data_IF_175753009327
#
_entry.id   IF_175753009327
#
_cell.length_a   1.000
_cell.length_b   1.000
_cell.length_c   1.000
_cell.angle_alpha   90.00
_cell.angle_beta   90.00
_cell.angle_gamma   90.00
#
_symmetry.space_group_name_H-M   'P 1'
#
loop_
_entity.id
_entity.type
_entity.pdbx_description
1 polymer ?
#
# COMPACT_ATOMS: atom_id res chain seq x y z
N UNK A 1 -3.62 15.34 8.42
CA UNK A 1 -2.36 14.34 7.63
C UNK A 1 -3.49 13.73 6.77
N UNK A 2 -2.61 13.69 5.23
CA UNK A 2 -2.50 12.99 4.03
C UNK A 2 -1.64 12.14 4.11
N UNK A 3 -2.25 10.75 5.29
CA UNK A 3 -1.11 9.75 4.80
C UNK A 3 -0.78 8.73 3.69
N UNK A 4 0.00 9.36 2.83
CA UNK A 4 0.08 8.30 1.56
C UNK A 4 0.59 7.33 1.40
N UNK A 5 0.60 6.10 0.87
CA UNK A 5 1.25 5.05 0.88
C UNK A 5 1.58 4.75 -0.57
N UNK A 6 2.89 4.61 -1.38
CA UNK A 6 2.71 4.20 -2.95
C UNK A 6 3.40 2.53 -2.80
N UNK A 7 2.81 1.47 -3.65
CA UNK A 7 3.27 0.83 -3.61
C UNK A 7 3.69 0.24 -5.23
N UNK A 8 4.83 -0.34 -5.68
CA UNK A 8 5.87 -0.10 -6.41
C UNK A 8 6.10 -1.66 -6.94
N UNK A 9 5.74 -2.27 -7.85
CA UNK A 9 6.11 -3.75 -8.49
C UNK A 9 7.15 -3.30 -9.70
N UNK A 10 8.36 -3.99 -9.30
CA UNK A 10 9.71 -4.43 -10.38
C UNK A 10 9.44 -5.44 -10.85
N UNK A 11 9.30 -5.45 -12.29
CA UNK A 11 8.99 -6.64 -13.16
C UNK A 11 10.63 -7.03 -13.18
N UNK A 12 10.64 -8.52 -13.87
CA UNK A 12 11.92 -9.09 -14.10
C UNK A 12 12.80 -8.69 -15.30
N UNK A 13 11.29 -8.01 -16.11
CA UNK A 13 11.96 -7.47 -18.07
C UNK A 13 12.72 -6.15 -17.08
N UNK A 14 12.63 -5.34 -15.97
CA UNK A 14 12.70 -4.09 -15.71
C UNK A 14 11.60 -3.24 -15.78
N UNK A 15 10.61 -3.52 -15.77
CA UNK A 15 9.26 -2.87 -15.89
C UNK A 15 9.42 -2.22 -14.50
N UNK A 16 8.21 -1.44 -14.46
CA UNK A 16 7.75 -0.66 -12.97
C UNK A 16 6.17 -0.29 -13.56
N UNK A 17 5.58 -0.71 -12.65
CA UNK A 17 4.05 -0.65 -12.18
C UNK A 17 4.12 -0.56 -11.38
N UNK A 18 3.28 0.96 -10.81
CA UNK A 18 2.95 1.68 -9.55
C UNK A 18 1.34 1.77 -8.89
N UNK A 19 0.78 2.02 -7.94
CA UNK A 19 -0.22 2.74 -7.77
C UNK A 19 -0.06 3.40 -6.80
N UNK A 20 -0.45 4.57 -6.17
CA UNK A 20 -0.49 5.77 -5.05
C UNK A 20 -1.75 5.55 -4.27
N UNK A 21 -2.02 5.49 -3.08
CA UNK A 21 -3.22 5.32 -2.04
C UNK A 21 -2.89 5.88 -0.84
N UNK A 22 -4.26 6.83 -1.24
CA UNK A 22 -4.26 7.93 0.38
C UNK A 22 -5.18 6.90 1.52
N UNK A 23 -4.84 7.14 2.68
CA UNK A 23 -5.98 6.67 3.63
C UNK A 23 -7.27 7.39 3.19
N UNK A 24 -7.37 8.08 3.05
CA UNK A 24 -8.81 8.93 2.50
C UNK A 24 -9.10 9.32 0.83
N UNK A 25 -10.28 8.99 0.32
CA UNK A 25 -10.64 8.61 -1.25
C UNK A 25 -10.31 10.40 -1.07
N UNK A 26 -9.01 10.56 -2.44
CA UNK A 26 -8.71 11.04 -3.14
C UNK A 26 -9.34 11.33 -4.82
N UNK A 27 -9.65 12.16 -4.80
CA UNK A 27 -10.63 12.34 -6.28
C UNK A 27 -9.20 11.68 -7.32
N UNK A 28 -9.03 11.09 -8.39
CA UNK A 28 -8.21 9.99 -9.20
C UNK A 28 -7.37 9.57 -8.59
N UNK A 29 -7.40 9.14 -7.60
CA UNK A 29 -6.52 8.12 -6.88
C UNK A 29 -7.61 6.59 -6.15
N UNK A 30 -6.42 5.69 -6.44
CA UNK A 30 -7.71 4.53 -5.57
C UNK A 30 -7.84 4.77 -4.14
N UNK A 31 -8.95 4.33 -3.89
CA UNK A 31 -9.16 3.54 -2.59
C UNK A 31 -8.39 2.39 -2.07
N UNK A 32 -7.82 2.81 -0.53
CA UNK A 32 -7.32 1.94 0.26
C UNK A 32 -6.88 0.34 0.04
N UNK A 33 -8.21 0.11 -0.14
CA UNK A 33 -8.86 -1.59 -0.43
C UNK A 33 -9.00 -1.91 -1.83
N UNK A 34 -8.63 -0.94 -3.20
CA UNK A 34 -8.86 -1.20 -4.03
C UNK A 34 -7.25 -0.89 -4.97
N UNK A 35 -6.68 -0.45 -4.27
CA UNK A 35 -4.84 -0.48 -4.62
C UNK A 35 -4.45 -1.92 -5.09
N UNK A 36 -4.92 -2.96 -4.45
CA UNK A 36 -3.75 -3.86 -4.82
C UNK A 36 -4.16 -4.58 -5.67
N UNK A 37 -5.61 -5.20 -6.07
CA UNK A 37 -6.30 -5.61 -6.95
C UNK A 37 -5.85 -4.61 -8.05
N UNK A 38 -6.13 -3.50 -8.32
CA UNK A 38 -5.66 -3.01 -9.44
C UNK A 38 -4.28 -3.01 -10.03
N UNK A 39 -3.64 -2.90 -9.00
CA UNK A 39 -1.67 -3.26 -9.06
C UNK A 39 -1.97 -4.58 -9.70
N UNK A 40 -2.44 -5.62 -9.09
CA UNK A 40 -2.54 -6.76 -9.16
C UNK A 40 -2.88 -7.33 -10.71
N UNK A 41 -4.32 -6.51 -11.23
CA UNK A 41 -5.02 -7.13 -12.87
C UNK A 41 -3.50 -5.73 -13.74
N UNK A 42 -3.30 -4.71 -12.88
CA UNK A 42 -2.22 -4.10 -14.15
C UNK A 42 -1.25 -5.25 -14.44
N UNK A 43 -0.40 -5.88 -13.52
CA UNK A 43 1.13 -6.80 -13.16
C UNK A 43 0.69 -7.87 -14.22
N UNK A 44 -0.68 -8.33 -13.90
CA UNK A 44 -1.21 -9.36 -15.07
C UNK A 44 -0.32 -10.83 -14.61
N UNK A 45 0.29 -11.50 -15.74
CA UNK A 45 0.99 -12.53 -15.61
C UNK A 45 2.72 -12.33 -15.68
N UNK A 46 2.57 -11.21 -15.64
CA UNK A 46 4.50 -10.70 -15.70
C UNK A 46 4.61 -11.19 -14.45
N UNK A 47 6.21 -11.39 -14.74
CA UNK A 47 6.98 -12.37 -13.28
C UNK A 47 7.13 -10.86 -12.74
N UNK A 48 6.84 -10.74 -11.86
CA UNK A 48 7.92 -10.32 -10.08
C UNK A 48 8.82 -10.72 -9.72
N UNK A 49 10.14 -9.28 -9.38
CA UNK A 49 11.51 -9.34 -9.24
C UNK A 49 11.54 -8.98 -7.71
N UNK A 50 10.75 -7.77 -7.71
CA UNK A 50 9.79 -7.14 -6.11
C UNK A 50 9.39 -6.35 -6.21
N UNK A 51 8.55 -6.16 -4.86
CA UNK A 51 7.99 -4.66 -4.55
C UNK A 51 8.12 -4.38 -3.51
N UNK A 52 7.94 -2.88 -3.62
CA UNK A 52 8.64 -1.81 -2.37
C UNK A 52 7.48 -0.68 -2.31
N UNK A 53 7.32 -0.95 -1.20
CA UNK A 53 5.89 0.08 -0.12
C UNK A 53 6.18 0.95 0.19
N UNK A 54 5.80 2.29 0.25
CA UNK A 54 6.69 3.33 0.67
C UNK A 54 5.82 4.52 0.98
N UNK A 55 5.80 4.94 2.14
CA UNK A 55 5.45 5.91 2.93
C UNK A 55 5.21 6.11 4.59
N UNK A 56 3.63 7.12 4.93
CA UNK A 56 3.72 6.65 6.25
C UNK A 56 3.19 5.39 7.45
N UNK A 57 4.33 4.94 7.15
CA UNK A 57 4.22 3.38 7.35
C UNK A 57 3.25 3.71 8.94
N UNK A 58 3.76 4.20 9.74
CA UNK A 58 2.82 4.85 11.11
C UNK A 58 1.39 4.84 10.93
N UNK A 59 0.85 5.46 9.81
CA UNK A 59 -0.41 5.85 9.74
C UNK A 59 -0.98 4.82 9.43
N UNK A 60 -0.19 3.42 8.42
CA UNK A 60 -1.45 2.37 8.51
C UNK A 60 -1.80 1.34 8.84
N UNK A 61 -3.10 0.46 8.92
CA UNK A 61 -3.50 -0.18 9.43
C UNK A 61 -3.49 -1.47 8.17
N UNK A 62 -2.78 -2.69 8.26
CA UNK A 62 -2.82 -3.46 7.11
C UNK A 62 -3.96 -4.04 6.55
N UNK A 63 -5.26 -3.90 7.59
CA UNK A 63 -7.07 -4.08 7.16
C UNK A 63 -7.03 -3.46 6.00
N UNK A 64 -6.37 -2.26 6.17
CA UNK A 64 -6.69 -0.78 5.10
C UNK A 64 -6.85 -1.46 3.64
N UNK A 65 -6.53 -2.62 3.63
CA UNK A 65 -5.76 -2.95 2.22
C UNK A 65 -7.09 -3.88 1.61
N UNK A 66 -7.82 -3.94 2.57
CA UNK A 66 -9.13 -4.76 2.55
C UNK A 66 -10.54 -4.46 2.73
N UNK A 67 -10.24 -3.21 3.68
CA UNK A 67 -11.81 -2.48 3.77
C UNK A 67 -11.23 -0.79 4.47
N UNK A 68 -11.20 -0.41 3.30
CA UNK A 68 -10.94 1.18 3.25
C UNK A 68 -11.76 2.44 4.42
N UNK A 69 -11.20 2.68 5.47
CA UNK A 69 -11.92 3.82 6.45
C UNK A 69 -13.03 4.14 6.25
N UNK A 70 -13.65 4.38 4.92
CA UNK A 70 -14.71 5.02 4.17
C UNK A 70 -15.94 3.79 4.38
N UNK A 71 -15.20 2.89 3.87
CA UNK A 71 -15.78 1.25 4.14
C UNK A 71 -16.53 1.11 5.46
N UNK A 72 -16.43 1.31 6.31
CA UNK A 72 -16.65 0.89 8.10
C UNK A 72 -18.14 1.39 7.81
N UNK A 73 -19.23 0.51 8.07
CA UNK A 73 -20.59 1.19 8.95
C UNK A 73 -20.68 2.29 9.83
N UNK A 74 -21.30 3.00 10.12
CA UNK A 74 -21.54 4.22 11.08
C UNK A 74 -21.29 3.04 12.33
N UNK A 75 -20.95 3.73 13.09
CA UNK A 75 -20.45 3.33 14.84
C UNK A 75 -19.66 1.92 14.46
N UNK A 76 -18.84 1.41 13.52
CA UNK A 76 -18.32 0.43 13.65
C UNK A 76 -16.61 1.32 14.17
N UNK A 77 -15.82 0.25 15.00
CA UNK A 77 -14.51 0.75 15.27
C UNK A 77 -13.77 0.63 14.25
N UNK A 78 -13.12 1.60 13.77
CA UNK A 78 -12.11 1.29 12.89
C UNK A 78 -10.47 1.43 13.22
N UNK A 79 -10.25 0.56 12.75
CA UNK A 79 -8.71 0.20 13.26
C UNK A 79 -7.89 1.08 13.08
N UNK A 80 -7.52 1.87 14.63
CA UNK A 80 -6.48 3.01 14.79
C UNK A 80 -5.33 2.41 14.76
N UNK A 81 -4.24 2.84 14.31
CA UNK A 81 -2.90 2.15 14.23
C UNK A 81 -2.53 2.89 15.61
N UNK A 82 -1.92 1.95 16.40
CA UNK A 82 -0.96 2.58 17.90
C UNK A 82 0.54 2.40 17.32
N UNK A 83 1.34 2.05 16.41
CA UNK A 83 2.17 1.91 16.38
C UNK A 83 2.74 1.55 15.01
N UNK A 84 3.96 1.68 14.17
CA UNK A 84 4.43 1.16 13.07
C UNK A 84 4.25 -0.35 12.89
N UNK A 85 3.61 -0.77 11.78
CA UNK A 85 3.77 -2.62 11.24
C UNK A 85 4.14 -2.99 10.19
N UNK A 86 5.49 -2.45 10.03
CA UNK A 86 6.06 -2.71 8.69
C UNK A 86 5.90 -4.42 8.08
N UNK A 87 5.94 -5.00 8.80
CA UNK A 87 5.36 -6.90 8.71
C UNK A 87 4.22 -7.12 8.35
N UNK A 88 3.18 -6.23 8.80
CA UNK A 88 1.45 -6.36 8.59
C UNK A 88 1.64 -6.09 7.08
N UNK A 89 1.87 -4.79 7.07
CA UNK A 89 1.72 -4.51 5.62
C UNK A 89 2.60 -4.76 4.28
N UNK A 90 3.41 -5.43 4.50
CA UNK A 90 3.93 -5.82 3.89
C UNK A 90 3.54 -7.58 3.63
N UNK A 91 3.10 -8.29 4.52
CA UNK A 91 1.89 -9.29 4.34
C UNK A 91 0.60 -9.11 3.63
N UNK A 92 0.21 -7.79 3.84
CA UNK A 92 -1.43 -7.54 3.65
C UNK A 92 -1.07 -7.25 1.45
N UNK A 93 0.38 -6.32 1.43
CA UNK A 93 0.67 -6.48 0.24
C UNK A 93 1.46 -7.39 -0.57
N UNK A 94 1.43 -8.68 -0.02
CA UNK A 94 2.00 -9.52 -0.64
C UNK A 94 0.93 -10.57 -0.73
N UNK A 95 -0.01 -10.76 -0.17
CA UNK A 95 -1.38 -11.40 -0.20
C UNK A 95 -2.14 -10.94 -1.19
N UNK A 96 -1.95 -9.83 -1.45
CA UNK A 96 -2.54 -8.59 -2.38
C UNK A 96 -2.65 -8.88 -3.51
N UNK A 97 -1.14 -9.27 -3.84
CA UNK A 97 -0.60 -9.24 -5.01
C UNK A 97 0.05 -11.00 -5.84
N UNK A 98 -0.64 -11.43 -4.27
CA UNK A 98 0.01 -12.87 -4.77
C UNK A 98 1.51 -12.68 -4.75
N UNK A 99 1.97 -12.48 -4.00
CA UNK A 99 3.40 -12.57 -4.46
C UNK A 99 4.12 -13.31 -3.23
N UNK A 100 5.14 -13.97 -2.80
CA UNK A 100 5.55 -14.23 -2.16
C UNK A 100 6.34 -13.01 -0.63
N UNK A 101 6.31 -12.95 0.54
CA UNK A 101 6.23 -11.92 1.85
C UNK A 101 7.74 -11.20 1.12
N UNK A 102 8.42 -12.07 1.10
CA UNK A 102 10.11 -12.12 0.97
C UNK A 102 10.35 -11.34 -0.71
N UNK A 103 9.61 -10.72 -1.08
CA UNK A 103 9.79 -10.13 -2.45
C UNK A 103 9.29 -8.82 -2.22
N UNK A 104 8.51 -8.40 -0.29
CA UNK A 104 8.24 -7.00 -0.24
C UNK A 104 9.30 -6.74 0.73
N UNK A 105 9.20 -5.35 0.40
CA UNK A 105 9.57 -4.36 1.56
C UNK A 105 9.24 -3.19 1.72
N UNK A 106 8.89 -2.61 3.12
CA UNK A 106 8.33 -1.72 3.53
C UNK A 106 9.55 -0.77 3.83
N UNK A 107 9.60 0.98 3.76
CA UNK A 107 10.09 1.67 3.97
C UNK A 107 9.17 2.80 4.39
N UNK A 108 9.64 3.32 5.92
CA UNK A 108 8.85 4.20 6.34
C UNK A 108 9.03 5.47 5.76
N UNK A 109 8.70 6.65 5.47
CA UNK A 109 8.83 7.67 4.78
C UNK A 109 7.79 8.22 5.68
N UNK A 110 8.13 9.21 6.92
CA UNK A 110 7.43 9.71 7.68
C UNK A 110 6.98 10.77 6.79
N UNK A 111 5.71 11.47 6.81
CA UNK A 111 4.87 12.87 6.55
C UNK A 111 5.75 13.87 6.80
N UNK A 112 7.12 14.26 6.12
CA UNK A 112 7.91 15.64 6.23
C UNK A 112 8.20 15.74 4.53
N UNK A 113 8.64 17.14 4.83
CA UNK A 113 9.24 17.90 3.63
C UNK A 113 10.51 17.00 3.27
N UNK A 114 10.03 16.05 2.00
CA UNK A 114 11.34 16.00 1.09
C UNK A 114 12.15 16.80 0.66
N UNK A 115 13.47 17.38 1.35
CA UNK A 115 14.22 17.54 0.69
C UNK A 115 14.59 17.08 -0.44
N UNK A 116 14.38 17.26 -2.02
CA UNK A 116 15.37 17.17 -3.14
C UNK A 116 16.94 17.80 -2.83
N UNK A 117 17.85 17.03 -2.64
CA UNK A 117 19.08 17.75 -2.91
C UNK A 117 19.51 17.19 -4.14
#
# INVERSE_FOLDING_TARGET
MTSCLTVTVRLADGGLVGAHASLFQVPGEYRSDRILAALRDRVGTRAVRAVEVRGAVGAWHPGYFTTAIESYPEGAEVPVPTRPDPDGLARAVADGLGQPRDEVTVHDLPDGDQTVK
#
